data_IF_312241308488
#
_entry.id   IF_312241308488
#
_cell.length_a   1.000
_cell.length_b   1.000
_cell.length_c   1.000
_cell.angle_alpha   90.00
_cell.angle_beta   90.00
_cell.angle_gamma   90.00
#
_symmetry.space_group_name_H-M   'P 1'
#
loop_
_entity.id
_entity.type
_entity.pdbx_description
1 polymer ?
#
# COMPACT_ATOMS: atom_id res chain seq x y z
N UNK A 1 23.30 -16.66 -15.13
CA UNK A 1 21.88 -15.76 -15.72
C UNK A 1 21.74 -14.50 -14.90
N UNK A 2 21.53 -13.41 -15.67
CA UNK A 2 21.69 -12.12 -14.93
C UNK A 2 20.45 -12.05 -13.45
N UNK A 3 20.66 -11.68 -12.37
CA UNK A 3 20.08 -12.02 -11.53
C UNK A 3 20.43 -10.24 -11.03
N UNK A 4 18.89 -9.98 -10.99
CA UNK A 4 18.71 -8.53 -10.19
C UNK A 4 19.55 -8.12 -8.50
N UNK A 5 20.14 -6.86 -8.82
CA UNK A 5 20.85 -6.11 -7.73
C UNK A 5 20.68 -4.60 -7.63
N UNK A 6 20.65 -4.49 -6.45
CA UNK A 6 20.44 -2.95 -6.13
C UNK A 6 20.49 -1.73 -7.00
N UNK A 7 20.53 -1.01 -7.99
CA UNK A 7 20.40 -0.18 -8.35
C UNK A 7 20.53 -0.68 -10.16
N UNK A 8 19.89 -1.61 -10.14
CA UNK A 8 18.77 -2.32 -11.25
C UNK A 8 17.83 -2.07 -11.54
N UNK A 9 17.04 -1.63 -12.82
CA UNK A 9 15.84 -1.46 -13.17
C UNK A 9 15.22 -2.18 -13.78
N UNK A 10 14.48 -3.00 -12.64
CA UNK A 10 13.17 -4.03 -13.03
C UNK A 10 12.24 -4.04 -13.73
N UNK A 11 11.69 -4.78 -14.29
CA UNK A 11 10.46 -5.29 -14.94
C UNK A 11 9.51 -6.42 -14.21
N UNK A 12 8.49 -6.35 -13.22
CA UNK A 12 8.19 -7.39 -12.73
C UNK A 12 6.81 -7.45 -12.61
N UNK A 13 5.95 -8.72 -13.03
CA UNK A 13 4.96 -8.75 -12.56
C UNK A 13 4.57 -9.53 -11.25
N UNK A 14 3.72 -8.46 -10.58
CA UNK A 14 3.11 -9.07 -9.52
C UNK A 14 1.21 -9.37 -9.00
N UNK A 15 1.19 -9.97 -7.83
CA UNK A 15 -0.29 -10.31 -7.50
C UNK A 15 0.03 -10.71 -6.05
N UNK A 16 -0.84 -9.48 -5.56
CA UNK A 16 -0.89 -9.01 -4.19
C UNK A 16 -2.37 -9.78 -2.95
N UNK A 17 -2.53 -10.34 -2.44
CA UNK A 17 -3.34 -11.13 -1.88
C UNK A 17 -3.08 -10.67 -0.21
N UNK A 18 -4.49 -10.78 0.21
CA UNK A 18 -4.27 -10.48 1.95
C UNK A 18 -4.69 -11.68 2.49
N UNK A 19 -4.61 -11.87 3.70
CA UNK A 19 -4.38 -13.38 4.48
C UNK A 19 -5.84 -14.13 4.66
N UNK A 20 -7.10 -13.33 3.96
CA UNK A 20 -8.14 -13.87 3.73
C UNK A 20 -8.45 -14.53 2.45
N UNK A 21 -7.55 -14.26 1.64
CA UNK A 21 -7.10 -15.01 -0.09
C UNK A 21 -7.56 -13.92 -0.64
N UNK A 22 -8.19 -12.23 -0.10
CA UNK A 22 -8.74 -11.43 -0.85
C UNK A 22 -7.32 -10.86 -1.68
N UNK A 23 -7.71 -10.86 -3.33
CA UNK A 23 -6.47 -10.34 -4.08
C UNK A 23 -7.22 -8.79 -3.99
N UNK A 24 -6.18 -7.41 -3.73
CA UNK A 24 -6.27 -6.02 -3.54
C UNK A 24 -5.34 -5.47 -4.66
N UNK A 25 -4.28 -6.12 -5.08
CA UNK A 25 -3.95 -5.77 -6.40
C UNK A 25 -3.26 -6.78 -7.34
N UNK A 26 -2.76 -6.43 -8.97
CA UNK A 26 -2.20 -6.99 -9.82
C UNK A 26 -2.43 -6.64 -10.80
N UNK A 27 -0.91 -6.92 -10.81
CA UNK A 27 -0.34 -6.26 -12.52
C UNK A 27 -0.73 -7.78 -13.48
N UNK A 28 -1.30 -8.91 -13.63
CA UNK A 28 -1.33 -9.74 -14.47
C UNK A 28 -2.54 -9.16 -15.26
N UNK A 29 -2.21 -9.15 -16.95
CA UNK A 29 -2.57 -8.65 -17.77
C UNK A 29 -3.01 -7.12 -18.14
N UNK A 30 -1.64 -6.59 -17.08
CA UNK A 30 -1.45 -5.14 -17.54
C UNK A 30 0.08 -5.47 -18.10
N UNK A 31 0.71 -3.98 -18.26
CA UNK A 31 2.54 -3.95 -18.58
C UNK A 31 2.62 -4.10 -17.44
N UNK A 32 4.06 -5.13 -17.09
CA UNK A 32 4.83 -4.96 -15.85
C UNK A 32 5.25 -3.75 -15.30
N UNK A 33 5.45 -4.04 -13.79
CA UNK A 33 5.60 -2.94 -13.06
C UNK A 33 7.28 -2.64 -13.51
N UNK A 34 7.82 -1.59 -14.15
CA UNK A 34 8.65 -0.70 -13.88
C UNK A 34 9.47 0.01 -12.61
N UNK A 35 10.44 -0.47 -11.70
CA UNK A 35 11.12 -0.11 -10.85
C UNK A 35 12.64 0.14 -10.91
N UNK A 36 13.36 0.78 -9.96
CA UNK A 36 14.67 0.90 -9.45
C UNK A 36 15.03 0.16 -8.63
N UNK A 37 15.42 -1.39 -8.20
CA UNK A 37 15.89 -2.37 -7.18
C UNK A 37 16.51 -1.63 -6.66
N UNK A 38 16.02 -1.59 -4.77
CA UNK A 38 16.75 -0.80 -4.21
C UNK A 38 16.27 0.66 -3.66
N UNK A 39 16.31 0.99 -4.73
CA UNK A 39 15.70 2.62 -4.69
C UNK A 39 13.95 2.77 -3.97
N UNK A 40 13.48 2.31 -3.14
CA UNK A 40 12.80 2.70 -2.47
C UNK A 40 11.31 3.64 -2.71
N UNK A 41 11.45 2.95 -4.25
CA UNK A 41 10.09 3.31 -4.95
C UNK A 41 9.30 2.12 -4.35
N UNK A 42 9.22 1.11 -3.98
CA UNK A 42 8.00 0.06 -3.42
C UNK A 42 8.61 -0.53 -1.89
N UNK A 43 7.62 -0.96 -1.68
CA UNK A 43 7.59 -1.70 -0.18
C UNK A 43 8.78 -2.56 -0.29
N UNK A 44 10.10 -2.35 1.08
CA UNK A 44 10.79 -2.65 1.86
C UNK A 44 10.74 -4.50 1.27
N UNK A 45 9.66 -4.83 1.29
CA UNK A 45 9.11 -6.66 1.00
C UNK A 45 9.88 -6.53 -0.44
N UNK A 46 9.25 -5.95 -1.26
CA UNK A 46 9.26 -6.03 -2.63
C UNK A 46 11.08 -6.04 -2.97
N UNK A 47 11.84 -5.09 -2.78
CA UNK A 47 13.10 -4.90 -2.77
C UNK A 47 13.91 -5.93 -2.06
N UNK A 48 13.62 -6.43 -1.12
CA UNK A 48 14.16 -7.73 -0.95
C UNK A 48 13.67 -8.49 -1.54
N UNK A 49 12.67 -8.90 -2.11
CA UNK A 49 12.20 -10.55 -2.85
C UNK A 49 12.63 -10.36 -3.52
N UNK A 50 12.61 -9.56 -4.47
CA UNK A 50 13.28 -9.29 -6.12
C UNK A 50 14.60 -9.25 -5.96
N UNK A 51 15.31 -9.27 -5.22
CA UNK A 51 16.98 -9.05 -5.24
C UNK A 51 17.07 -10.24 -5.12
N UNK A 52 18.27 -10.93 -5.81
CA UNK A 52 19.42 -12.08 -6.41
C UNK A 52 17.87 -12.95 -7.51
N UNK A 53 16.33 -12.82 -7.64
CA UNK A 53 15.96 -13.18 -8.72
C UNK A 53 16.34 -13.10 -9.98
N UNK A 54 16.32 -14.39 -10.65
CA UNK A 54 16.74 -14.42 -11.68
C UNK A 54 15.75 -13.90 -13.13
N UNK A 55 16.08 -13.72 -14.00
CA UNK A 55 14.59 -13.21 -15.13
C UNK A 55 13.53 -14.59 -15.40
N UNK A 56 12.90 -14.22 -15.30
CA UNK A 56 12.00 -15.57 -15.33
C UNK A 56 11.65 -16.14 -14.43
N UNK A 57 11.81 -15.64 -13.35
CA UNK A 57 11.94 -16.46 -12.16
C UNK A 57 10.69 -16.48 -11.24
N UNK A 58 10.02 -16.72 -11.00
CA UNK A 58 8.12 -16.68 -10.38
C UNK A 58 8.80 -16.95 -8.32
N UNK A 59 8.52 -16.09 -7.64
CA UNK A 59 8.78 -16.29 -6.17
C UNK A 59 7.04 -15.64 -5.44
N UNK A 60 6.09 -16.70 -4.49
CA UNK A 60 5.58 -16.16 -3.33
C UNK A 60 6.60 -15.62 -2.11
N UNK A 61 6.50 -14.73 -1.80
CA UNK A 61 6.75 -14.03 -0.37
C UNK A 61 5.59 -13.14 0.30
N UNK A 62 5.74 -13.40 1.75
CA UNK A 62 4.63 -13.23 2.27
C UNK A 62 5.44 -12.10 3.26
N UNK A 63 4.67 -10.38 3.04
CA UNK A 63 5.49 -9.44 3.71
C UNK A 63 4.51 -8.78 4.85
N UNK A 64 5.11 -8.99 6.15
CA UNK A 64 4.69 -8.43 7.25
C UNK A 64 4.79 -6.37 7.09
N UNK A 65 3.71 -6.70 8.39
CA UNK A 65 2.99 -4.89 7.99
C UNK A 65 4.54 -4.00 7.97
N UNK A 66 4.96 -4.29 8.35
CA UNK A 66 6.75 -3.44 8.66
C UNK A 66 7.00 -3.26 7.18
N UNK A 67 7.70 -4.30 7.03
CA UNK A 67 7.97 -4.35 5.53
C UNK A 67 7.50 -3.70 4.27
N UNK A 68 6.04 -3.69 4.64
CA UNK A 68 4.84 -3.02 3.90
C UNK A 68 4.60 -2.11 3.79
N UNK A 69 3.57 -1.74 4.47
CA UNK A 69 2.63 -0.27 4.58
C UNK A 69 2.39 0.33 5.92
N UNK A 70 3.36 -0.57 6.59
CA UNK A 70 3.96 -0.02 8.38
C UNK A 70 2.57 -0.64 8.88
N UNK A 71 2.83 -0.97 10.46
CA UNK A 71 1.94 -1.22 11.38
C UNK A 71 0.35 0.00 11.00
N UNK A 72 -0.37 -0.65 11.50
CA UNK A 72 -2.18 -0.27 11.82
C UNK A 72 -1.60 1.00 13.44
N UNK A 73 -1.90 2.19 13.25
CA UNK A 73 -2.14 3.00 14.47
C UNK A 73 -3.34 3.15 14.77
N UNK A 74 -3.54 2.71 15.96
CA UNK A 74 -5.04 3.08 16.47
C UNK A 74 -5.14 4.68 16.89
N UNK A 75 -3.99 5.10 17.21
CA UNK A 75 -3.54 6.50 17.51
C UNK A 75 -4.02 7.79 16.24
N UNK A 76 -4.08 7.38 14.79
CA UNK A 76 -4.29 7.73 14.00
C UNK A 76 -5.65 7.65 13.38
N UNK A 77 -6.69 6.92 14.45
CA UNK A 77 -7.97 6.72 14.05
C UNK A 77 -8.73 8.13 14.93
N UNK A 78 -9.02 8.83 14.33
CA UNK A 78 -10.30 9.58 15.40
C UNK A 78 -11.29 9.90 15.27
N UNK A 79 -12.23 10.49 15.93
CA UNK A 79 -13.50 10.98 16.21
C UNK A 79 -13.41 12.22 15.44
N UNK A 80 -14.46 12.57 14.36
CA UNK A 80 -14.40 14.00 13.91
C UNK A 80 -16.03 14.27 13.88
N UNK A 81 -16.26 15.34 14.39
CA UNK A 81 -17.72 15.69 14.46
C UNK A 81 -17.86 16.36 12.84
N UNK A 82 -19.17 16.34 12.69
CA UNK A 82 -19.97 16.48 11.06
C UNK A 82 -19.94 17.99 10.76
N UNK A 83 -19.70 18.83 11.99
CA UNK A 83 -19.66 19.89 12.04
C UNK A 83 -18.04 20.72 11.84
N UNK A 84 -17.30 19.81 12.06
CA UNK A 84 -15.82 20.35 11.42
C UNK A 84 -15.54 20.29 9.98
N UNK A 85 -16.68 19.43 9.49
CA UNK A 85 -17.00 19.44 7.62
C UNK A 85 -17.15 20.35 6.80
N UNK A 86 -16.43 20.78 6.27
CA UNK A 86 -17.38 21.74 5.07
C UNK A 86 -18.86 21.31 4.98
N UNK A 87 -19.76 21.87 5.30
CA UNK A 87 -21.14 21.94 4.53
C UNK A 87 -21.45 21.43 3.52
N UNK A 88 -20.95 21.21 2.40
CA UNK A 88 -20.92 20.49 0.64
C UNK A 88 -20.51 19.03 0.95
N UNK A 89 -19.96 18.87 1.95
CA UNK A 89 -19.69 17.48 2.03
C UNK A 89 -20.67 16.33 3.05
N UNK A 90 -21.06 15.15 1.94
CA UNK A 90 -21.62 14.78 2.79
C UNK A 90 -20.85 13.15 3.08
N UNK A 91 -20.64 12.64 4.49
CA UNK A 91 -19.73 12.24 4.84
C UNK A 91 -20.34 10.69 4.70
N UNK A 92 -19.28 9.52 3.74
CA UNK A 92 -19.54 8.58 3.70
C UNK A 92 -18.56 7.42 3.84
N UNK A 93 -18.97 6.22 4.53
CA UNK A 93 -18.11 5.23 4.98
C UNK A 93 -17.08 4.90 3.36
N UNK A 94 -16.14 4.71 3.54
CA UNK A 94 -14.89 4.81 2.16
C UNK A 94 -14.71 6.41 1.60
N UNK A 95 -14.75 7.32 2.02
CA UNK A 95 -14.84 8.81 1.32
C UNK A 95 -13.64 8.95 1.94
N UNK A 96 -12.69 9.25 0.92
CA UNK A 96 -11.11 9.59 1.57
C UNK A 96 -11.84 11.45 1.46
N UNK A 97 -10.79 11.40 2.64
CA UNK A 97 -10.78 13.07 3.46
C UNK A 97 -9.49 13.87 2.82
N UNK A 98 -9.03 15.02 2.66
CA UNK A 98 -7.72 15.62 2.96
C UNK A 98 -8.11 16.13 4.08
N UNK A 99 -7.09 16.01 5.15
CA UNK A 99 -6.73 16.27 6.58
C UNK A 99 -5.64 16.98 6.52
N UNK A 100 -5.16 18.09 7.63
CA UNK A 100 -3.82 19.03 7.63
C UNK A 100 -3.99 18.67 8.58
N UNK A 101 -2.52 17.83 9.45
CA UNK A 101 -1.99 17.89 10.97
C UNK A 101 -1.30 18.98 11.14
N UNK A 102 -1.26 18.93 12.35
CA UNK A 102 -0.86 20.37 13.06
C UNK A 102 0.72 20.93 12.44
N UNK A 103 1.55 19.88 12.00
CA UNK A 103 2.71 20.34 11.14
C UNK A 103 2.45 21.08 9.56
N UNK A 104 1.36 20.82 9.42
CA UNK A 104 0.59 21.58 7.91
C UNK A 104 1.00 20.67 7.01
N UNK A 105 1.56 19.21 7.18
CA UNK A 105 1.59 18.13 6.36
C UNK A 105 -0.23 18.00 5.93
N UNK A 106 -0.61 17.67 4.30
CA UNK A 106 -1.83 17.16 3.89
C UNK A 106 -1.51 15.57 4.11
N UNK A 107 -2.25 14.92 4.79
CA UNK A 107 -2.79 13.92 5.27
C UNK A 107 -3.95 13.15 4.67
N UNK A 108 -4.28 12.14 3.96
CA UNK A 108 -5.29 11.28 3.46
C UNK A 108 -6.05 10.66 4.85
N UNK A 109 -7.41 10.80 4.88
CA UNK A 109 -8.19 10.25 5.85
C UNK A 109 -9.28 9.52 5.19
N UNK A 110 -9.60 8.41 5.62
CA UNK A 110 -10.69 7.60 5.16
C UNK A 110 -11.44 7.30 6.09
N UNK A 111 -13.04 7.83 5.38
CA UNK A 111 -13.89 7.43 6.78
C UNK A 111 -14.47 5.99 6.81
N UNK A 112 -14.06 5.84 8.18
CA UNK A 112 -14.54 4.29 8.29
C UNK A 112 -15.96 3.81 8.81
N UNK A 113 -16.41 4.99 9.80
CA UNK A 113 -17.75 4.89 10.40
C UNK A 113 -18.79 7.15 10.46
N UNK A 114 -19.56 6.31 10.14
CA UNK A 114 -20.49 7.93 9.94
C UNK A 114 -21.73 7.30 11.00
N UNK A 115 -21.15 7.94 12.17
CA UNK A 115 -22.49 7.91 13.38
C UNK A 115 -23.13 8.92 12.85
N UNK A 116 -23.89 9.63 14.07
CA UNK A 116 -24.88 10.58 14.10
C UNK A 116 -24.60 11.69 14.08
N UNK A 117 -23.70 12.35 14.83
CA UNK A 117 -23.19 13.31 15.11
C UNK A 117 -21.97 13.58 14.34
N UNK A 118 -21.29 12.59 14.62
CA UNK A 118 -19.62 12.50 14.30
C UNK A 118 -18.92 11.28 13.34
N UNK A 119 -18.05 11.47 12.94
CA UNK A 119 -17.90 10.38 11.92
C UNK A 119 -16.35 10.12 12.27
N UNK A 120 -16.09 8.73 12.04
CA UNK A 120 -14.68 8.29 12.66
C UNK A 120 -13.92 7.99 10.91
N UNK A 121 -12.48 8.90 11.35
CA UNK A 121 -11.69 8.74 9.93
C UNK A 121 -10.24 8.32 10.51
N UNK A 122 -9.83 7.70 9.82
CA UNK A 122 -8.66 7.00 9.64
C UNK A 122 -7.47 7.29 9.13
N UNK A 123 -6.60 7.75 9.44
CA UNK A 123 -5.22 8.30 8.82
C UNK A 123 -4.52 7.53 8.17
N UNK A 124 -4.29 6.20 8.62
CA UNK A 124 -3.33 4.70 8.08
C UNK A 124 -3.67 4.59 6.74
N UNK A 125 -2.79 4.17 6.18
CA UNK A 125 -2.66 3.18 4.63
C UNK A 125 -3.94 2.40 4.97
N UNK A 126 -4.67 2.08 3.79
CA UNK A 126 -5.76 0.90 4.12
C UNK A 126 -5.69 -0.66 4.04
N UNK A 127 -3.99 -0.70 3.57
CA UNK A 127 -3.53 -1.66 4.03
C UNK A 127 -2.27 -1.91 4.96
N UNK A 128 -2.72 -0.73 5.60
CA UNK A 128 -1.41 -0.91 6.99
C UNK A 128 -1.52 -1.69 8.27
N UNK A 129 -0.92 -2.51 8.97
CA UNK A 129 -1.11 -3.73 9.59
C UNK A 129 -1.92 -5.21 8.95
N UNK A 130 -1.79 -5.06 7.65
CA UNK A 130 -2.32 -6.27 6.96
C UNK A 130 -0.95 -6.46 6.61
N UNK A 131 -0.68 -8.11 6.66
CA UNK A 131 0.16 -9.21 6.05
C UNK A 131 -0.34 -9.44 4.66
N UNK A 132 0.83 -8.75 3.88
CA UNK A 132 0.30 -9.13 2.29
C UNK A 132 1.17 -10.14 1.86
N UNK A 133 0.84 -11.29 1.17
CA UNK A 133 1.43 -12.14 0.68
C UNK A 133 1.08 -11.71 -1.31
N UNK A 134 2.59 -11.47 -1.45
CA UNK A 134 2.47 -11.37 -2.91
C UNK A 134 3.41 -12.40 -3.59
N UNK A 135 2.81 -12.52 -4.90
CA UNK A 135 3.45 -13.38 -5.77
C UNK A 135 4.10 -12.72 -6.86
N UNK A 136 5.27 -12.46 -7.52
CA UNK A 136 6.23 -12.17 -8.05
C UNK A 136 7.31 -12.89 -8.87
N UNK A 137 6.59 -12.50 -10.40
CA UNK A 137 7.84 -12.89 -11.41
C UNK A 137 8.52 -11.95 -12.28
N UNK A 138 9.62 -11.92 -12.24
CA UNK A 138 10.82 -10.72 -12.85
C UNK A 138 11.09 -11.06 -14.13
N UNK A 139 10.19 -10.23 -14.79
CA UNK A 139 10.15 -10.57 -16.59
C UNK A 139 11.23 -9.69 -17.04
N UNK A 140 12.15 -9.05 -16.77
CA UNK A 140 13.36 -8.37 -17.32
C UNK A 140 14.18 -7.45 -16.38
N UNK A 141 15.31 -7.07 -16.64
CA UNK A 141 16.13 -6.62 -16.07
C UNK A 141 17.04 -5.77 -17.12
N UNK A 142 16.42 -4.33 -17.08
CA UNK A 142 16.83 -3.50 -18.16
C UNK A 142 18.12 -3.17 -17.91
#
# INVERSE_FOLDING_TARGET
MKQAQAGDTVRIHYSGTLNDGTQFDTSEGSDPLEFALGGGMVIAGFDKAVEGMAVGESKSVTISPEDAYGPRHDQLVQDVPKTALPDDIAPAVGMQLQGKSADGQVMNLTVTDVGEAEITVDANHPLAGEELTFEIELVEIV
#
